data_IF_737745419761
#
_entry.id   IF_737745419761
#
_cell.length_a   1.000
_cell.length_b   1.000
_cell.length_c   1.000
_cell.angle_alpha   90.00
_cell.angle_beta   90.00
_cell.angle_gamma   90.00
#
_symmetry.space_group_name_H-M   'P 1'
#
loop_
_entity.id
_entity.type
_entity.pdbx_description
1 polymer ?
#
# COMPACT_ATOMS: atom_id res chain seq x y z
N UNK A 1 17.55 -16.60 2.39
CA UNK A 1 17.16 -16.41 1.71
C UNK A 1 15.31 -16.82 1.61
N UNK A 2 14.42 -15.22 1.39
CA UNK A 2 13.31 -15.51 2.06
C UNK A 2 11.99 -16.22 0.45
N UNK A 3 12.09 -17.54 0.41
CA UNK A 3 11.81 -18.00 -1.02
C UNK A 3 9.67 -17.57 -0.64
N UNK A 4 8.97 -17.64 0.03
CA UNK A 4 7.66 -16.91 0.23
C UNK A 4 7.29 -15.67 -0.42
N UNK A 5 8.06 -14.50 0.17
CA UNK A 5 8.25 -13.72 -0.07
C UNK A 5 8.41 -13.53 -1.88
N UNK A 6 9.52 -13.84 -2.12
CA UNK A 6 10.17 -14.03 -3.62
C UNK A 6 8.71 -14.74 -4.36
N UNK A 7 8.10 -15.57 -3.89
CA UNK A 7 6.98 -16.37 -4.85
C UNK A 7 5.76 -14.62 -4.97
N UNK A 8 5.42 -13.81 -3.63
CA UNK A 8 4.72 -13.18 -3.64
C UNK A 8 4.84 -11.96 -4.67
N UNK A 9 6.22 -11.47 -4.82
CA UNK A 9 6.49 -10.74 -5.69
C UNK A 9 6.51 -11.21 -6.95
N UNK A 10 6.73 -12.37 -7.02
CA UNK A 10 6.49 -12.79 -8.79
C UNK A 10 4.61 -12.93 -8.78
N UNK A 11 4.12 -12.99 -8.01
CA UNK A 11 3.20 -12.79 -8.68
C UNK A 11 2.69 -11.38 -8.80
N UNK A 12 3.25 -10.10 -8.71
CA UNK A 12 2.80 -9.06 -8.90
C UNK A 12 3.75 -8.63 -9.83
N UNK A 13 4.74 -8.99 -10.64
CA UNK A 13 5.70 -8.50 -11.50
C UNK A 13 4.52 -9.33 -12.74
N UNK A 14 4.22 -10.93 -12.50
CA UNK A 14 3.35 -11.60 -13.26
C UNK A 14 1.98 -10.70 -13.83
N UNK A 15 1.28 -10.31 -12.68
CA UNK A 15 0.29 -9.28 -13.09
C UNK A 15 0.46 -8.10 -13.93
N UNK A 16 1.75 -7.67 -13.61
CA UNK A 16 2.13 -5.85 -14.31
C UNK A 16 2.21 -6.62 -15.64
N UNK A 17 3.11 -7.60 -15.96
CA UNK A 17 3.37 -8.48 -17.37
C UNK A 17 2.86 -8.79 -18.30
N UNK A 18 1.46 -9.17 -17.38
CA UNK A 18 0.26 -9.21 -18.41
C UNK A 18 -0.62 -8.12 -18.86
N UNK A 19 -0.44 -7.16 -17.98
CA UNK A 19 -1.24 -6.41 -18.68
C UNK A 19 -0.74 -5.61 -19.69
N UNK A 20 -1.98 -5.10 -21.10
CA UNK A 20 -1.25 -4.74 -21.94
C UNK A 20 -1.90 -3.04 -21.87
N UNK A 21 -0.42 -2.65 -22.71
CA UNK A 21 -0.66 -1.25 -22.96
C UNK A 21 0.66 -0.42 -22.31
N UNK A 22 0.14 0.89 -21.80
CA UNK A 22 0.82 1.81 -21.14
C UNK A 22 1.28 1.19 -19.92
N UNK A 23 2.78 1.90 -19.24
CA UNK A 23 3.55 1.81 -18.18
C UNK A 23 2.57 1.43 -16.82
N UNK A 24 1.30 2.65 -16.89
CA UNK A 24 0.23 2.38 -15.67
C UNK A 24 -0.68 1.44 -15.53
N UNK A 25 -0.98 0.99 -17.16
CA UNK A 25 -1.53 -0.23 -16.64
C UNK A 25 -0.94 -1.10 -15.49
N UNK A 26 0.16 -1.52 -16.00
CA UNK A 26 1.50 -3.11 -15.25
C UNK A 26 0.95 -2.19 -13.65
N UNK A 27 1.30 -1.19 -13.73
CA UNK A 27 1.55 -0.92 -12.14
C UNK A 27 0.02 -0.84 -11.53
N UNK A 28 -1.16 -0.67 -11.78
CA UNK A 28 -2.80 -1.04 -11.93
C UNK A 28 -2.70 -2.43 -10.98
N UNK A 29 -2.75 -2.89 -12.72
CA UNK A 29 -2.62 -4.48 -12.56
C UNK A 29 -1.69 -5.57 -10.96
N UNK A 30 -0.32 -4.66 -10.89
CA UNK A 30 -0.38 -4.99 -9.30
C UNK A 30 -0.61 -4.61 -8.39
N UNK A 31 -1.22 -3.43 -8.33
CA UNK A 31 -1.77 -3.02 -7.17
C UNK A 31 -2.82 -4.08 -7.04
N UNK A 32 -3.57 -4.31 -7.84
CA UNK A 32 -5.19 -5.41 -7.81
C UNK A 32 -4.34 -6.37 -7.40
N UNK A 33 -3.83 -7.04 -8.03
CA UNK A 33 -3.46 -8.63 -7.57
C UNK A 33 -2.75 -8.87 -6.22
N UNK A 34 -2.58 -7.37 -5.45
CA UNK A 34 -2.34 -7.36 -3.74
C UNK A 34 -3.68 -6.75 -3.19
N UNK A 35 -4.35 -5.88 -3.95
CA UNK A 35 -5.28 -5.65 -2.70
C UNK A 35 -6.82 -6.13 -3.19
N UNK A 36 -7.28 -6.74 -4.24
CA UNK A 36 -7.91 -7.78 -4.91
C UNK A 36 -7.53 -9.33 -4.91
N UNK A 37 -6.35 -9.71 -5.47
CA UNK A 37 -5.88 -10.88 -5.90
C UNK A 37 -5.68 -11.74 -4.70
N UNK A 38 -5.16 -13.17 -5.23
CA UNK A 38 -4.57 -13.84 -4.04
C UNK A 38 -3.98 -13.45 -3.12
N UNK A 39 -3.10 -12.47 -3.13
CA UNK A 39 -2.44 -11.65 -1.92
C UNK A 39 -3.46 -11.09 -0.82
N UNK A 40 -4.80 -10.75 -1.49
CA UNK A 40 -5.67 -10.25 -0.53
C UNK A 40 -6.16 -11.18 0.62
N UNK A 41 -6.31 -12.35 -0.15
CA UNK A 41 -7.29 -13.60 0.41
C UNK A 41 -6.28 -13.84 1.10
N UNK A 42 -4.65 -14.35 1.24
CA UNK A 42 -4.13 -14.58 1.88
C UNK A 42 -3.90 -13.90 2.94
N UNK A 43 -3.82 -12.29 3.18
CA UNK A 43 -3.59 -11.52 4.32
C UNK A 43 -5.12 -11.79 4.63
N UNK A 44 -5.89 -11.59 4.16
CA UNK A 44 -7.37 -12.18 4.87
C UNK A 44 -7.41 -13.18 5.97
N UNK A 45 -7.32 -14.85 5.13
CA UNK A 45 -7.21 -15.44 5.61
C UNK A 45 -5.78 -15.89 7.11
N UNK A 46 -5.53 -15.40 6.61
CA UNK A 46 -3.79 -15.16 7.95
C UNK A 46 -4.66 -14.49 9.10
N UNK A 47 -4.97 -13.28 8.86
CA UNK A 47 -6.16 -12.62 9.80
C UNK A 47 -6.87 -13.24 10.48
N UNK A 48 -8.24 -14.15 9.46
CA UNK A 48 -9.17 -14.75 10.59
C UNK A 48 -8.35 -16.06 10.98
N UNK A 49 -7.46 -16.05 10.95
CA UNK A 49 -6.74 -17.78 11.53
C UNK A 49 -6.67 -17.31 12.95
N UNK A 50 -6.04 -15.88 12.90
CA UNK A 50 -5.93 -15.61 14.57
C UNK A 50 -6.88 -15.46 15.43
N UNK A 51 -8.29 -14.87 14.71
CA UNK A 51 -9.25 -14.22 15.58
C UNK A 51 -8.94 -12.47 14.95
N UNK A 52 -8.49 -12.46 14.18
CA UNK A 52 -8.37 -11.06 13.33
C UNK A 52 -9.46 -10.37 12.69
N UNK A 53 -9.87 -9.28 12.62
CA UNK A 53 -11.38 -8.68 11.95
C UNK A 53 -11.04 -8.28 10.41
N UNK A 54 -9.80 -8.61 9.97
CA UNK A 54 -9.51 -7.91 8.52
C UNK A 54 -9.90 -8.85 7.38
N UNK A 55 -10.64 -8.54 6.45
CA UNK A 55 -11.11 -9.32 5.38
C UNK A 55 -10.76 -8.59 3.99
N UNK A 56 -11.06 -9.24 2.89
CA UNK A 56 -11.49 -8.77 1.65
C UNK A 56 -11.76 -7.51 1.23
N UNK A 57 -12.65 -7.21 1.97
CA UNK A 57 -13.42 -5.95 1.48
C UNK A 57 -13.03 -5.03 2.03
N UNK A 58 -12.18 -4.93 2.98
CA UNK A 58 -11.43 -3.81 4.11
C UNK A 58 -9.96 -3.77 2.61
N UNK A 59 -9.30 -4.99 2.54
CA UNK A 59 -8.04 -4.57 1.51
C UNK A 59 -8.58 -3.99 0.22
N UNK A 60 -9.97 -4.27 -0.24
CA UNK A 60 -10.80 -3.91 -1.96
C UNK A 60 -10.59 -2.42 -1.99
N UNK A 61 -11.23 -1.94 -0.88
CA UNK A 61 -11.86 -0.48 -0.34
C UNK A 61 -10.87 0.42 -0.13
N UNK A 62 -9.62 -0.19 -0.13
CA UNK A 62 -8.39 0.36 0.55
C UNK A 62 -7.64 1.44 -0.91
N UNK A 63 -7.77 2.90 -0.71
CA UNK A 63 -6.59 3.59 -1.79
C UNK A 63 -6.04 4.30 -0.39
N UNK A 64 -5.01 4.99 -0.87
CA UNK A 64 -4.02 5.87 -1.02
C UNK A 64 -4.59 7.29 -1.35
N UNK A 65 -4.75 8.22 -0.04
CA UNK A 65 -4.79 9.43 -0.62
C UNK A 65 -3.89 10.79 -0.36
N UNK A 66 -4.13 11.86 -1.50
CA UNK A 66 -3.55 12.78 -1.21
C UNK A 66 -3.64 13.63 -0.60
N UNK A 67 -2.46 14.34 0.41
CA UNK A 67 -3.00 15.57 1.54
C UNK A 67 -2.10 16.21 1.29
N UNK A 68 -2.23 17.50 2.04
CA UNK A 68 -1.44 18.76 2.16
C UNK A 68 -0.60 18.65 3.38
N UNK A 69 0.90 18.65 3.25
CA UNK A 69 1.34 18.70 4.43
C UNK A 69 1.38 19.43 5.35
N UNK A 70 1.99 18.90 6.67
CA UNK A 70 1.97 20.29 7.72
C UNK A 70 2.95 21.02 7.59
N UNK A 71 2.83 22.00 7.82
CA UNK A 71 3.91 23.02 7.79
C UNK A 71 4.29 23.82 8.65
N UNK A 72 5.56 24.84 9.45
CA UNK A 72 6.22 25.77 10.31
C UNK A 72 6.95 26.25 9.45
N UNK A 73 7.03 27.47 10.08
CA UNK A 73 8.70 28.31 9.80
C UNK A 73 9.26 28.50 10.75
N UNK A 74 10.76 28.20 10.57
CA UNK A 74 11.62 28.10 11.50
C UNK A 74 12.97 28.47 11.46
N UNK A 75 13.51 29.55 11.50
CA UNK A 75 14.74 30.03 11.65
C UNK A 75 15.08 30.71 9.89
N UNK A 76 14.27 30.61 9.39
CA UNK A 76 14.11 31.06 7.68
C UNK A 76 13.62 30.17 6.17
N UNK A 77 13.10 29.07 7.41
CA UNK A 77 12.62 27.43 6.36
C UNK A 77 11.47 27.58 6.52
N UNK A 78 10.94 26.99 5.40
CA UNK A 78 9.55 26.50 5.57
C UNK A 78 9.62 24.91 5.82
N UNK A 79 9.44 24.19 6.65
CA UNK A 79 9.41 22.53 7.20
C UNK A 79 8.33 21.86 7.35
N UNK A 80 8.08 20.70 6.58
CA UNK A 80 7.05 20.04 5.33
C UNK A 80 7.23 18.66 6.14
N UNK A 81 6.09 18.51 6.94
CA UNK A 81 5.52 16.95 7.39
C UNK A 81 4.34 16.56 6.71
N UNK A 82 4.49 15.05 6.86
CA UNK A 82 3.18 14.53 7.04
C UNK A 82 1.77 14.91 7.72
N UNK A 83 0.93 14.71 7.55
CA UNK A 83 -0.52 15.27 8.48
C UNK A 83 -0.08 14.51 10.46
N UNK A 84 -1.82 14.86 11.20
CA UNK A 84 -1.69 14.53 12.23
C UNK A 84 -1.57 13.00 11.95
N UNK A 85 -2.12 12.10 11.47
CA UNK A 85 -2.15 10.68 11.57
C UNK A 85 -1.18 10.28 11.71
N UNK A 86 0.49 10.70 11.73
CA UNK A 86 1.38 10.29 12.08
C UNK A 86 2.53 11.21 13.21
N UNK A 87 3.57 11.16 13.55
CA UNK A 87 4.07 11.85 14.39
C UNK A 87 5.21 12.52 14.46
N UNK A 88 4.91 12.92 13.28
CA UNK A 88 5.81 13.94 12.37
C UNK A 88 5.60 15.35 12.68
N UNK A 89 4.30 15.82 12.58
CA UNK A 89 4.07 17.42 13.35
C UNK A 89 4.72 17.32 14.58
N UNK A 90 5.50 16.28 15.45
CA UNK A 90 6.25 16.94 17.07
C UNK A 90 7.15 17.47 16.85
N UNK A 91 7.90 17.47 15.75
CA UNK A 91 9.04 18.36 14.97
C UNK A 91 8.89 19.73 14.98
N UNK A 92 7.39 19.82 14.37
CA UNK A 92 6.64 21.28 13.73
C UNK A 92 6.51 22.13 15.36
#
# INVERSE_FOLDING_TARGET
>A
MQKALGCTLRKLVEAESAAAGHRLNGVRAARDSFYTGEVAQMISDASQSVGGIMDMEDLANYHVEYETPAKTWFMGHEIHTQSFWTQAPVLL
#
